data_IF_337438984741
#
_entry.id   IF_337438984741
#
_cell.length_a   1.000
_cell.length_b   1.000
_cell.length_c   1.000
_cell.angle_alpha   90.00
_cell.angle_beta   90.00
_cell.angle_gamma   90.00
#
_symmetry.space_group_name_H-M   'P 1'
#
loop_
_entity.id
_entity.type
_entity.pdbx_description
1 polymer ?
#
# COMPACT_ATOMS: atom_id res chain seq x y z
N UNK A 1 3.22 -10.17 -29.21
CA UNK A 1 2.59 -9.63 -27.73
C UNK A 1 3.84 -9.06 -26.88
N UNK A 2 3.87 -7.97 -26.32
CA UNK A 2 4.54 -7.48 -25.96
C UNK A 2 5.14 -8.35 -24.63
N UNK A 3 6.26 -8.54 -24.46
CA UNK A 3 6.54 -9.12 -23.08
C UNK A 3 7.05 -8.35 -21.99
N UNK A 4 6.12 -7.52 -21.47
CA UNK A 4 5.75 -6.67 -20.50
C UNK A 4 5.22 -7.04 -19.07
N UNK A 5 5.63 -6.90 -18.00
CA UNK A 5 5.21 -7.43 -16.88
C UNK A 5 3.40 -6.10 -16.47
N UNK A 6 2.70 -6.79 -16.43
CA UNK A 6 1.62 -5.31 -16.03
C UNK A 6 1.36 -5.58 -14.28
N UNK A 7 1.49 -4.24 -13.84
CA UNK A 7 1.03 -4.14 -12.65
C UNK A 7 -0.65 -3.41 -12.08
N UNK A 8 -1.28 -3.82 -11.31
CA UNK A 8 -2.18 -3.61 -11.10
C UNK A 8 -1.89 -1.88 -10.00
N UNK A 9 -2.33 -0.89 -10.15
CA UNK A 9 -2.22 0.15 -9.14
C UNK A 9 -4.18 0.17 -8.66
N UNK A 10 -3.85 -0.45 -7.48
CA UNK A 10 -5.33 -0.35 -6.90
C UNK A 10 -5.14 0.89 -5.90
N UNK A 11 -6.90 1.43 -5.63
CA UNK A 11 -7.17 1.87 -4.88
C UNK A 11 -7.46 1.17 -3.12
N UNK A 12 -7.48 2.53 -1.83
CA UNK A 12 -7.50 1.39 -1.00
C UNK A 12 -8.88 2.13 -0.30
N UNK A 13 -9.23 3.58 -0.53
CA UNK A 13 -9.71 4.33 -0.12
C UNK A 13 -10.25 5.34 -1.03
N UNK A 14 -11.96 5.82 -0.48
CA UNK A 14 -12.18 7.31 -1.70
C UNK A 14 -11.92 8.72 -1.09
N UNK A 15 -10.73 9.21 -1.56
CA UNK A 15 -10.30 10.10 -1.22
C UNK A 15 -9.04 9.33 -0.05
N UNK A 16 -8.20 10.44 0.80
CA UNK A 16 -7.30 10.10 2.00
C UNK A 16 -7.19 11.31 3.14
N UNK A 17 -6.82 10.64 3.81
CA UNK A 17 -6.89 11.87 5.50
C UNK A 17 -5.66 12.47 5.33
N UNK A 18 -4.58 11.84 5.07
CA UNK A 18 -2.92 12.00 5.00
C UNK A 18 -2.56 13.12 4.80
N UNK A 19 -3.24 13.84 4.00
CA UNK A 19 -2.71 15.36 3.57
C UNK A 19 -1.37 15.69 2.96
N UNK A 20 -0.32 14.54 2.77
CA UNK A 20 0.44 15.09 2.19
C UNK A 20 0.86 16.13 1.14
N UNK A 21 1.60 17.09 1.40
CA UNK A 21 1.30 18.42 0.61
C UNK A 21 1.64 17.98 -1.25
N UNK A 22 2.32 17.32 -1.21
CA UNK A 22 2.50 16.56 -2.72
C UNK A 22 1.31 15.89 -3.65
N UNK A 23 0.22 15.03 -2.66
CA UNK A 23 -0.67 14.50 -2.95
C UNK A 23 -2.04 15.16 -3.07
N UNK A 24 -2.54 14.80 -4.74
CA UNK A 24 -4.05 15.44 -5.50
C UNK A 24 -4.83 14.95 -4.23
N UNK A 25 -5.03 13.61 -4.21
CA UNK A 25 -5.79 12.52 -2.89
C UNK A 25 -6.08 13.32 -1.85
N UNK A 26 -4.87 14.45 -1.52
CA UNK A 26 -5.14 14.58 0.10
C UNK A 26 -6.27 15.51 0.08
N UNK A 27 -5.80 16.38 -0.82
CA UNK A 27 -6.53 17.80 -1.06
C UNK A 27 -8.20 17.61 -1.06
N UNK A 28 -8.56 16.34 -1.78
CA UNK A 28 -10.07 16.05 -2.11
C UNK A 28 -10.71 15.35 -0.21
N UNK A 29 -9.95 15.40 0.66
CA UNK A 29 -10.55 14.94 1.58
C UNK A 29 -10.74 13.29 1.99
N UNK A 30 -10.83 12.41 2.89
CA UNK A 30 -10.96 11.14 3.43
C UNK A 30 -12.68 10.95 3.18
N UNK A 31 -13.64 10.36 2.26
CA UNK A 31 -14.80 10.09 2.11
C UNK A 31 -15.46 8.84 2.53
N UNK A 32 -14.76 7.97 2.55
CA UNK A 32 -14.77 6.47 2.89
C UNK A 32 -14.03 5.81 2.72
N UNK A 33 -13.63 4.88 3.42
CA UNK A 33 -12.99 3.58 3.14
C UNK A 33 -13.65 2.46 2.03
N UNK A 34 -12.31 1.73 1.16
CA UNK A 34 -13.63 0.78 0.28
C UNK A 34 -13.61 -0.37 1.30
N UNK A 35 -14.77 -1.50 0.74
CA UNK A 35 -14.86 -2.67 1.45
C UNK A 35 -13.59 -3.83 0.10
N UNK A 36 -13.28 -4.96 1.00
CA UNK A 36 -12.13 -5.86 -0.01
C UNK A 36 -12.98 -6.09 -1.26
N UNK A 37 -14.41 -6.62 -1.92
CA UNK A 37 -14.87 -6.89 -2.68
C UNK A 37 -14.54 -5.54 -3.83
N UNK A 38 -14.81 -4.29 -3.76
CA UNK A 38 -14.37 -3.17 -4.15
C UNK A 38 -12.47 -2.74 -4.70
N UNK A 39 -12.10 -3.33 -3.52
CA UNK A 39 -10.66 -3.40 -4.21
C UNK A 39 -10.60 -4.60 -4.83
N UNK A 40 -10.53 -5.51 -4.69
CA UNK A 40 -10.88 -6.73 -6.09
C UNK A 40 -11.14 -6.67 -7.27
N UNK A 41 -12.51 -6.01 -6.96
CA UNK A 41 -13.11 -5.60 -8.33
C UNK A 41 -12.69 -4.78 -9.11
N UNK A 42 -11.26 -3.69 -9.06
CA UNK A 42 -10.66 -2.93 -9.28
C UNK A 42 -9.33 -3.90 -10.76
N UNK A 43 -9.26 -5.34 -9.92
CA UNK A 43 -8.08 -5.63 -10.33
C UNK A 43 -9.07 -6.49 -11.45
N UNK A 44 -9.74 -6.93 -11.64
CA UNK A 44 -10.93 -7.99 -11.91
C UNK A 44 -11.43 -6.75 -13.36
N UNK A 45 -11.71 -5.88 -12.90
CA UNK A 45 -12.37 -4.47 -14.10
C UNK A 45 -11.67 -4.32 -15.26
N UNK A 46 -10.55 -4.03 -14.53
CA UNK A 46 -9.34 -3.47 -15.03
C UNK A 46 -9.01 -4.74 -16.44
N UNK A 47 -8.35 -5.59 -15.56
CA UNK A 47 -8.22 -7.37 -16.29
C UNK A 47 -8.74 -7.31 -17.69
N UNK A 48 -10.53 -7.08 -17.25
CA UNK A 48 -11.52 -7.86 -17.78
C UNK A 48 -11.40 -6.55 -19.06
N UNK A 49 -11.22 -5.31 -19.00
CA UNK A 49 -11.12 -4.33 -19.78
C UNK A 49 -10.11 -4.39 -20.87
N UNK A 50 -8.88 -4.90 -20.46
CA UNK A 50 -7.92 -5.16 -21.06
C UNK A 50 -7.35 -6.20 -21.71
N UNK A 51 -8.03 -7.31 -21.37
CA UNK A 51 -7.85 -8.31 -21.64
C UNK A 51 -6.77 -8.98 -21.42
N UNK A 52 -6.02 -8.49 -20.07
CA UNK A 52 -4.68 -8.98 -19.63
C UNK A 52 -4.49 -9.85 -18.32
N UNK A 53 -3.77 -10.52 -17.94
CA UNK A 53 -3.65 -10.73 -16.79
C UNK A 53 -3.02 -9.60 -15.81
N UNK A 54 -3.09 -9.29 -14.88
CA UNK A 54 -1.66 -8.50 -14.04
C UNK A 54 -0.86 -9.33 -13.07
N UNK A 55 0.77 -9.06 -13.36
CA UNK A 55 1.11 -10.08 -13.03
C UNK A 55 1.95 -9.37 -10.97
N UNK A 56 1.46 -8.17 -10.70
CA UNK A 56 1.50 -7.43 -9.59
C UNK A 56 0.24 -6.78 -9.56
N UNK A 57 0.17 -6.40 -8.15
CA UNK A 57 -0.88 -5.69 -7.33
C UNK A 57 -0.10 -4.49 -6.62
N UNK A 58 -0.48 -3.60 -6.77
CA UNK A 58 0.14 -2.56 -5.63
C UNK A 58 -0.65 -1.69 -5.23
N UNK A 59 -1.05 -1.28 -3.61
CA UNK A 59 -1.32 -0.36 -3.19
C UNK A 59 -1.45 0.97 -2.97
N UNK A 60 -1.24 1.69 -3.95
CA UNK A 60 -0.93 3.06 -4.37
C UNK A 60 -1.59 4.38 -4.90
N UNK A 61 -2.59 3.69 -4.79
CA UNK A 61 -3.92 4.11 -5.86
C UNK A 61 -4.73 5.33 -4.52
N UNK A 62 -5.91 5.77 -4.55
CA UNK A 62 -6.06 6.52 -3.99
C UNK A 62 -6.15 5.69 -2.17
N UNK A 63 -5.99 6.75 -1.35
CA UNK A 63 -6.31 6.20 0.11
C UNK A 63 -4.65 6.08 1.02
N UNK A 64 -4.32 5.79 1.93
CA UNK A 64 -3.75 4.99 2.87
C UNK A 64 -4.37 3.90 3.03
N UNK A 65 -3.80 2.25 2.79
CA UNK A 65 -4.29 0.74 2.92
C UNK A 65 -4.27 0.97 4.35
N UNK A 66 -3.47 1.37 4.79
CA UNK A 66 -2.95 0.80 6.86
C UNK A 66 -4.09 1.56 7.41
N UNK A 67 -4.95 2.42 6.71
CA UNK A 67 -6.16 2.65 7.26
C UNK A 67 -7.27 2.27 7.06
N UNK A 68 -7.10 1.13 6.38
CA UNK A 68 -8.49 0.60 5.89
C UNK A 68 -7.99 -1.17 5.99
N UNK A 69 -7.84 -1.29 7.06
CA UNK A 69 -7.75 -2.76 7.33
C UNK A 69 -8.62 -3.75 7.18
N UNK A 70 -10.31 -3.49 7.64
CA UNK A 70 -11.02 -4.66 7.19
C UNK A 70 -11.13 -4.60 5.63
N UNK A 71 -11.09 -3.53 4.36
CA UNK A 71 -11.09 -3.94 3.39
C UNK A 71 -9.46 -4.44 2.46
N UNK A 72 -8.44 -4.06 2.79
CA UNK A 72 -7.27 -4.39 2.74
C UNK A 72 -6.76 -5.23 3.74
N UNK A 73 -7.02 -6.15 4.43
CA UNK A 73 -6.45 -7.33 4.80
C UNK A 73 -7.78 -8.24 4.12
N UNK A 74 -8.91 -8.34 4.34
CA UNK A 74 -9.94 -9.10 3.14
C UNK A 74 -9.40 -9.04 1.64
N UNK A 75 -8.95 -7.80 1.08
CA UNK A 75 -8.47 -8.16 -0.17
C UNK A 75 -7.46 -9.09 -0.38
N UNK A 76 -6.57 -8.89 1.05
CA UNK A 76 -4.88 -9.64 0.88
C UNK A 76 -5.67 -10.96 0.30
N UNK A 77 -6.61 -11.41 1.25
CA UNK A 77 -6.90 -12.60 1.52
C UNK A 77 -7.71 -13.61 0.11
N UNK A 78 -8.10 -12.44 -0.27
CA UNK A 78 -9.14 -12.66 -1.59
C UNK A 78 -8.49 -13.07 -2.90
N UNK A 79 -7.20 -11.46 -3.25
CA UNK A 79 -6.14 -11.82 -3.99
C UNK A 79 -5.51 -12.62 -4.24
N UNK A 80 -5.02 -14.12 -3.12
CA UNK A 80 -4.37 -14.96 -2.46
C UNK A 80 -4.94 -16.46 -2.80
N UNK A 81 -6.63 -16.42 -3.05
CA UNK A 81 -7.22 -17.47 -2.97
C UNK A 81 -6.83 -18.16 -3.95
N UNK A 82 -6.41 -19.81 -3.95
CA UNK A 82 -6.44 -20.21 -5.28
C UNK A 82 -7.33 -20.63 -6.12
N UNK A 83 -8.42 -20.96 -5.56
CA UNK A 83 -10.01 -20.90 -6.35
C UNK A 83 -10.12 -19.39 -6.95
N UNK A 84 -9.47 -18.27 -6.41
CA UNK A 84 -10.10 -17.07 -7.04
C UNK A 84 -8.50 -16.76 -8.53
N UNK A 85 -7.67 -15.17 -7.75
CA UNK A 85 -6.76 -15.17 -8.19
C UNK A 85 -5.95 -15.33 -8.38
N UNK A 86 -5.83 -15.97 -7.37
CA UNK A 86 -4.60 -16.78 -7.09
C UNK A 86 -3.26 -16.15 -7.46
N UNK A 87 -2.78 -15.13 -6.99
CA UNK A 87 -1.51 -14.27 -6.64
C UNK A 87 -0.54 -14.88 -5.14
N UNK A 88 0.51 -14.60 -5.47
CA UNK A 88 1.32 -15.24 -4.52
C UNK A 88 1.63 -14.10 -3.48
N UNK A 89 2.14 -14.21 -3.10
CA UNK A 89 2.15 -12.70 -1.73
C UNK A 89 3.19 -11.88 -2.17
N UNK A 90 4.17 -12.58 -3.16
CA UNK A 90 5.70 -11.77 -3.72
C UNK A 90 4.91 -10.60 -4.86
N UNK A 91 3.60 -10.97 -5.06
CA UNK A 91 3.32 -10.30 -6.17
C UNK A 91 2.00 -9.21 -5.79
N UNK A 92 2.43 -9.32 -4.43
CA UNK A 92 1.24 -8.04 -4.03
C UNK A 92 1.91 -7.33 -3.23
N UNK A 93 2.02 -5.63 -3.05
CA UNK A 93 2.83 -4.92 -2.43
C UNK A 93 1.88 -3.84 -1.67
N UNK A 94 1.71 -4.06 -0.56
CA UNK A 94 1.39 -2.89 0.35
C UNK A 94 2.34 -1.70 0.63
N UNK A 95 1.88 -0.24 -0.10
CA UNK A 95 2.66 1.11 0.33
C UNK A 95 1.44 1.42 1.62
N UNK A 96 2.37 2.77 2.17
CA UNK A 96 2.05 2.94 3.50
C UNK A 96 2.59 4.70 3.48
N UNK A 97 2.05 5.55 4.17
CA UNK A 97 2.47 6.78 4.66
C UNK A 97 3.58 6.99 5.53
N UNK A 98 3.40 5.76 6.28
CA UNK A 98 4.37 5.15 7.54
C UNK A 98 2.87 4.91 8.69
N UNK A 99 1.89 4.30 8.56
CA UNK A 99 1.43 4.13 9.85
C UNK A 99 1.51 2.99 10.52
N UNK A 100 2.60 3.90 11.60
CA UNK A 100 3.03 2.17 12.32
C UNK A 100 2.60 1.34 13.05
N UNK A 101 1.55 1.32 13.54
CA UNK A 101 0.40 1.02 14.18
C UNK A 101 -0.01 -0.33 13.05
N UNK A 102 -0.37 0.23 12.06
CA UNK A 102 -0.87 -0.32 10.86
C UNK A 102 -0.15 -1.51 10.45
N UNK A 103 1.39 -0.90 10.59
CA UNK A 103 2.66 -1.84 9.72
C UNK A 103 2.44 -3.01 11.22
N UNK A 104 2.13 -2.68 12.02
CA UNK A 104 2.67 -4.10 13.16
C UNK A 104 1.61 -4.61 12.84
N UNK A 105 -0.25 -4.27 12.54
CA UNK A 105 -1.02 -5.23 12.29
C UNK A 105 -0.77 -6.15 11.21
N UNK A 106 -0.21 -5.28 9.97
CA UNK A 106 -0.32 -6.25 8.96
C UNK A 106 1.20 -7.33 9.12
N UNK A 107 2.29 -6.99 9.87
CA UNK A 107 3.03 -8.24 10.42
C UNK A 107 2.47 -9.31 11.12
N UNK A 108 1.31 -8.80 12.11
CA UNK A 108 0.93 -9.99 12.49
C UNK A 108 0.00 -10.34 11.92
N UNK A 109 -0.52 -10.63 10.58
CA UNK A 109 -1.55 -11.59 9.64
C UNK A 109 -0.31 -12.70 9.69
N UNK A 110 1.02 -12.62 9.49
CA UNK A 110 2.35 -13.82 9.59
C UNK A 110 2.32 -14.16 8.17
N UNK A 111 1.90 -12.81 6.98
CA UNK A 111 2.28 -13.19 5.88
C UNK A 111 3.77 -12.98 5.63
N UNK A 112 4.29 -14.03 5.40
CA UNK A 112 6.60 -13.79 5.72
C UNK A 112 7.15 -13.40 4.39
N UNK A 113 5.88 -13.50 2.95
CA UNK A 113 6.50 -12.72 1.75
C UNK A 113 5.90 -11.56 1.06
N UNK A 114 4.62 -11.14 2.23
CA UNK A 114 4.60 -10.15 1.40
C UNK A 114 5.64 -8.58 1.19
N UNK A 115 4.63 -7.84 0.35
CA UNK A 115 5.94 -6.88 0.50
C UNK A 115 5.18 -5.54 0.89
N UNK A 116 6.45 -4.96 1.46
CA UNK A 116 5.82 -3.86 1.91
C UNK A 116 6.72 -2.58 1.34
N UNK A 117 5.96 -1.28 0.82
CA UNK A 117 6.89 -0.24 0.96
C UNK A 117 6.33 1.13 1.45
N UNK A 118 7.03 2.11 1.94
CA UNK A 118 6.90 2.85 2.65
C UNK A 118 7.22 4.28 1.69
N UNK A 119 6.58 4.88 1.92
CA UNK A 119 6.49 6.57 1.53
C UNK A 119 7.28 7.17 1.97
N UNK A 120 8.12 7.96 1.85
CA UNK A 120 9.60 8.70 2.88
C UNK A 120 8.90 10.17 2.78
N UNK A 121 9.40 10.87 1.54
CA UNK A 121 9.22 11.88 0.94
C UNK A 121 10.43 13.28 1.93
N UNK A 122 10.80 12.78 2.99
CA UNK A 122 11.91 13.45 3.55
C UNK A 122 12.61 12.36 4.88
N UNK A 123 13.83 12.97 4.77
CA UNK A 123 14.80 12.04 5.50
C UNK A 123 15.22 13.08 7.14
N UNK A 124 14.61 13.92 7.24
CA UNK A 124 14.53 14.63 8.59
C UNK A 124 13.10 15.32 8.91
N UNK A 125 12.68 14.60 9.98
CA UNK A 125 11.47 14.85 10.66
C UNK A 125 10.73 16.25 10.59
N UNK A 126 11.60 17.22 10.86
CA UNK A 126 11.31 18.75 10.81
C UNK A 126 10.72 18.92 8.95
N UNK A 127 11.38 18.64 7.91
CA UNK A 127 10.77 18.78 6.66
C UNK A 127 9.74 17.84 6.66
N UNK A 128 10.02 16.27 6.91
CA UNK A 128 8.37 15.66 7.24
C UNK A 128 7.16 16.09 7.54
N UNK A 129 7.83 16.68 8.33
CA UNK A 129 6.03 17.02 9.54
C UNK A 129 5.66 18.28 8.33
N UNK A 130 6.12 18.72 7.89
CA UNK A 130 5.71 19.62 6.16
C UNK A 130 5.24 19.28 4.99
N UNK A 131 5.39 17.87 5.10
CA UNK A 131 5.45 17.08 3.64
C UNK A 131 4.34 16.11 3.53
N UNK A 132 4.46 15.66 4.90
CA UNK A 132 3.94 14.23 4.99
C UNK A 132 3.16 14.64 6.93
N UNK A 133 2.13 14.86 7.25
CA UNK A 133 1.86 15.26 8.37
C UNK A 133 1.55 13.75 9.27
N UNK A 134 1.43 13.12 8.87
CA UNK A 134 1.21 11.59 9.40
C UNK A 134 2.80 11.41 10.24
N UNK A 135 3.79 12.19 10.21
CA UNK A 135 5.30 11.81 10.70
C UNK A 135 5.11 12.58 12.00
N UNK A 136 4.36 13.26 12.19
CA UNK A 136 3.98 14.22 14.24
C UNK A 136 3.08 13.37 15.01
N UNK A 137 2.54 12.39 14.01
CA UNK A 137 1.65 11.34 14.98
C UNK A 137 3.06 9.89 15.13
N UNK A 138 3.51 9.32 14.11
CA UNK A 138 4.41 8.29 13.81
C UNK A 138 6.03 9.07 13.22
N UNK A 139 6.70 9.50 14.16
CA UNK A 139 8.23 10.06 13.35
C UNK A 139 9.13 9.26 12.84
N UNK A 140 10.19 9.71 12.32
CA UNK A 140 10.86 8.54 11.57
C UNK A 140 11.51 7.69 12.33
N UNK A 141 12.03 7.94 13.81
CA UNK A 141 12.78 7.20 14.57
C UNK A 141 11.68 6.01 14.76
N UNK A 142 10.18 5.69 14.75
CA UNK A 142 9.42 4.63 15.54
C UNK A 142 9.40 4.05 14.31
N UNK A 143 9.28 4.99 12.62
CA UNK A 143 8.65 4.31 11.86
C UNK A 143 9.84 3.48 11.31
N UNK A 144 11.15 3.57 11.73
CA UNK A 144 12.35 2.88 11.01
C UNK A 144 12.23 1.51 12.01
N UNK A 145 12.18 1.57 13.32
CA UNK A 145 11.65 0.70 13.88
C UNK A 145 10.98 -0.61 13.60
N UNK A 146 9.30 0.08 13.11
CA UNK A 146 8.51 -0.87 12.95
C UNK A 146 8.97 -1.32 11.43
N UNK A 147 9.28 -0.62 10.97
CA UNK A 147 10.19 -1.62 9.25
C UNK A 147 11.40 -2.25 9.56
N UNK A 148 12.18 -2.34 10.29
CA UNK A 148 13.04 -3.25 10.70
C UNK A 148 12.47 -4.36 11.33
N UNK A 149 11.56 -4.39 11.98
CA UNK A 149 11.09 -5.50 12.43
C UNK A 149 9.72 -6.12 11.75
N UNK A 150 9.68 -6.00 10.05
CA UNK A 150 8.74 -5.97 9.08
C UNK A 150 9.52 -7.01 8.45
N UNK A 151 9.10 -8.27 8.30
CA UNK A 151 9.71 -10.29 7.87
C UNK A 151 10.50 -9.66 6.70
N UNK A 152 11.98 -9.68 6.61
CA UNK A 152 12.87 -9.64 5.64
C UNK A 152 13.05 -10.85 4.87
N UNK A 153 12.64 -11.24 3.79
CA UNK A 153 13.11 -12.65 3.35
C UNK A 153 14.19 -12.26 1.94
N UNK A 154 15.46 -13.12 2.30
CA UNK A 154 16.83 -12.76 1.26
C UNK A 154 16.63 -12.05 0.01
N UNK A 155 15.21 -12.26 -0.90
CA UNK A 155 15.35 -11.56 -1.57
C UNK A 155 13.98 -10.18 -1.80
N UNK A 156 14.19 -9.61 -0.89
CA UNK A 156 13.10 -8.98 -0.70
C UNK A 156 13.63 -7.33 -0.54
N UNK A 157 13.65 -6.36 -0.66
CA UNK A 157 14.08 -4.87 -0.59
C UNK A 157 12.88 -4.64 -0.20
N UNK A 158 12.43 -3.70 0.94
CA UNK A 158 11.81 -2.49 1.26
C UNK A 158 11.67 -1.60 0.07
N UNK A 159 10.61 -1.66 -0.13
CA UNK A 159 10.72 -0.23 -1.02
C UNK A 159 10.50 0.97 -0.37
N UNK A 160 11.39 1.70 -0.77
CA UNK A 160 11.17 3.58 -0.44
C UNK A 160 10.55 3.86 -1.50
N UNK A 161 9.45 4.94 -1.11
CA UNK A 161 9.22 5.91 -2.43
C UNK A 161 9.81 7.41 -1.84
N UNK A 162 10.60 7.98 -2.48
CA UNK A 162 10.98 9.58 -2.32
C UNK A 162 10.02 10.03 -3.94
N UNK A 163 9.32 10.85 -3.13
CA UNK A 163 8.67 11.69 -4.36
C UNK A 163 10.21 13.15 -4.07
N UNK A 164 10.55 13.80 -5.43
CA UNK A 164 12.10 14.62 -5.42
C UNK A 164 11.00 15.98 -5.81
N UNK A 165 10.97 16.73 -4.53
CA UNK A 165 9.64 17.85 -4.95
C UNK A 165 11.23 19.38 -5.08
#
# INVERSE_FOLDING_TARGET
MYGGTYTACVSSQVGCARLCAFCETGTAGLSRNLAAAEIVGQVEAASKALGIRFRNVVFMGMGEPLDNPEGVFGALETLRDPRGLGYSQERITVCTAGHVEGIRRLRALGLKRLNLSVSLAAARDGLRDRLMPINRTWPLGELAEALAAYPMRKNFALGVNYCLI
#
